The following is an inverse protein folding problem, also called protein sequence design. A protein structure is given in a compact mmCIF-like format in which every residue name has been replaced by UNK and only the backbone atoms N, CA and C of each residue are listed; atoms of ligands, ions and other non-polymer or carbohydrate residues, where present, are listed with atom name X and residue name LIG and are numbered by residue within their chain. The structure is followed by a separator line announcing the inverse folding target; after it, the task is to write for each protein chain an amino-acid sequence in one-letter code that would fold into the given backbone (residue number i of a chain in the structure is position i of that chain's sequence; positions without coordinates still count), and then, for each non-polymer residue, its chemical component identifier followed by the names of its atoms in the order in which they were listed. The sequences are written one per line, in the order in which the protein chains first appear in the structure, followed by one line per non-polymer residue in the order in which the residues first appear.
data_IF_749369595537
#
_entry.id   IF_749369595537
#
_cell.length_a   1.000
_cell.length_b   1.000
_cell.length_c   1.000
_cell.angle_alpha   90.00
_cell.angle_beta   90.00
_cell.angle_gamma   90.00
#
_symmetry.space_group_name_H-M   'P 1'
#
loop_
_entity.id
_entity.type
_entity.pdbx_description
1 polymer ?
#
# COMPACT_ATOMS: atom_id res chain seq x y z
N UNK A 1 -3.64 -21.39 0.26
CA UNK A 1 -2.36 -20.85 -0.08
C UNK A 1 -1.72 -19.94 -1.97
N UNK A 2 -1.98 -21.32 -2.79
CA UNK A 2 -0.96 -20.73 -3.80
C UNK A 2 -2.15 -20.29 -5.00
N UNK A 3 -3.76 -20.92 -4.31
CA UNK A 3 -4.83 -19.78 -5.46
C UNK A 3 -4.60 -18.22 -5.69
N UNK A 4 -3.78 -17.58 -4.36
CA UNK A 4 -3.85 -16.16 -3.99
C UNK A 4 -3.15 -15.84 -4.86
N UNK A 5 -2.32 -16.18 -5.63
CA UNK A 5 -1.52 -15.92 -6.73
C UNK A 5 -2.13 -15.89 -8.19
N UNK A 6 -2.76 -16.84 -7.83
CA UNK A 6 -3.44 -16.80 -9.15
C UNK A 6 -4.44 -15.77 -9.48
N UNK A 7 -5.42 -15.12 -8.73
CA UNK A 7 -6.57 -14.17 -8.14
C UNK A 7 -5.74 -12.74 -8.54
N UNK A 8 -4.43 -12.54 -8.44
CA UNK A 8 -4.45 -10.67 -7.98
C UNK A 8 -2.91 -10.90 -8.82
N UNK A 9 -2.29 -9.83 -9.54
CA UNK A 9 -1.36 -9.23 -10.11
C UNK A 9 -0.36 -9.46 -9.03
N UNK A 10 0.98 -10.02 -9.02
CA UNK A 10 1.96 -10.22 -8.00
C UNK A 10 3.03 -9.40 -9.17
N UNK A 11 3.69 -8.32 -8.24
CA UNK A 11 4.55 -7.35 -8.71
C UNK A 11 6.02 -7.62 -8.07
N UNK A 12 7.24 -7.62 -8.34
CA UNK A 12 8.41 -7.65 -7.91
C UNK A 12 8.55 -6.41 -7.48
N UNK A 13 9.03 -6.52 -6.52
CA UNK A 13 9.84 -4.96 -5.92
C UNK A 13 11.25 -4.87 -5.94
N UNK A 14 12.06 -3.64 -6.67
CA UNK A 14 13.56 -3.71 -7.14
C UNK A 14 13.92 -2.80 -6.29
N UNK A 15 15.49 -2.23 -6.64
CA UNK A 15 16.33 -1.36 -5.95
C UNK A 15 15.78 -0.24 -5.70
N UNK A 16 15.17 0.54 -6.78
CA UNK A 16 14.61 1.92 -6.59
C UNK A 16 13.60 1.53 -5.54
N UNK A 17 12.93 0.76 -5.36
CA UNK A 17 11.88 0.40 -4.15
C UNK A 17 12.66 0.56 -2.86
N UNK A 18 13.46 0.11 -2.93
CA UNK A 18 14.62 0.03 -1.28
C UNK A 18 15.25 0.98 -1.16
N UNK A 19 15.16 2.25 -1.83
CA UNK A 19 16.38 3.22 -1.61
C UNK A 19 14.87 4.59 -1.21
N UNK A 20 14.24 4.29 -2.17
CA UNK A 20 12.61 5.10 -1.64
C UNK A 20 12.28 4.56 -0.29
N UNK A 21 12.38 3.18 0.19
CA UNK A 21 12.00 3.46 1.50
C UNK A 21 13.11 3.55 2.52
N UNK A 22 14.46 3.44 2.48
CA UNK A 22 15.43 3.96 3.13
C UNK A 22 14.81 5.25 3.34
N UNK A 23 14.85 6.08 2.21
CA UNK A 23 14.77 7.49 2.34
C UNK A 23 13.48 7.77 2.99
N UNK A 24 12.39 7.42 2.99
CA UNK A 24 11.28 7.16 4.18
C UNK A 24 11.00 6.82 5.47
N UNK A 25 12.49 6.25 6.04
CA UNK A 25 12.58 5.67 7.24
C UNK A 25 13.22 6.50 7.70
N UNK A 26 14.33 7.54 7.23
CA UNK A 26 14.85 8.77 7.78
C UNK A 26 13.94 9.91 7.50
N UNK A 27 13.24 10.22 6.68
CA UNK A 27 12.48 11.75 6.73
C UNK A 27 10.89 11.31 7.54
N UNK A 28 10.32 10.38 7.79
CA UNK A 28 9.23 9.89 8.60
C UNK A 28 9.50 9.07 9.93
N UNK A 29 10.14 8.11 9.95
CA UNK A 29 10.59 6.88 11.29
C UNK A 29 9.78 6.16 10.72
N UNK A 30 9.22 5.03 9.92
CA UNK A 30 8.56 4.69 9.40
C UNK A 30 9.07 2.91 9.95
N UNK A 31 8.62 2.13 9.96
CA UNK A 31 9.28 0.84 9.91
C UNK A 31 9.89 0.72 8.22
N UNK A 32 10.68 0.08 8.05
CA UNK A 32 11.23 -0.45 6.77
C UNK A 32 10.28 -0.92 5.66
N UNK A 33 9.74 -2.07 6.59
CA UNK A 33 8.91 -2.91 5.36
C UNK A 33 7.59 -2.08 5.23
N UNK A 34 6.99 -1.10 6.39
CA UNK A 34 6.12 -0.08 5.69
C UNK A 34 6.53 0.53 4.56
N UNK A 35 7.71 1.08 5.05
CA UNK A 35 8.40 2.08 3.73
C UNK A 35 8.06 1.18 2.23
N UNK A 36 8.63 0.34 2.19
CA UNK A 36 9.40 -0.62 0.93
C UNK A 36 7.42 -1.03 0.60
N UNK A 37 6.88 -1.40 1.21
CA UNK A 37 5.39 -1.63 0.96
C UNK A 37 4.74 -0.39 0.27
N UNK A 38 5.09 0.53 0.92
CA UNK A 38 4.37 1.89 0.22
C UNK A 38 5.20 2.47 -1.14
N UNK A 39 6.59 1.94 -1.26
CA UNK A 39 7.32 2.31 -2.34
C UNK A 39 7.20 1.69 -3.70
N UNK A 40 6.60 0.46 -3.10
CA UNK A 40 6.26 -0.92 -4.26
C UNK A 40 4.96 -0.54 -4.87
N UNK A 41 4.22 -0.33 -3.69
CA UNK A 41 2.72 0.10 -4.22
C UNK A 41 2.33 1.46 -5.10
N UNK A 42 3.14 2.91 -4.81
CA UNK A 42 3.31 3.67 -5.48
C UNK A 42 4.00 3.54 -6.98
N UNK A 43 5.14 2.59 -7.08
CA UNK A 43 5.69 2.48 -8.55
C UNK A 43 4.54 1.68 -8.87
N UNK A 44 4.09 1.00 -9.07
CA UNK A 44 3.14 0.17 -9.46
C UNK A 44 1.66 0.95 -9.71
N UNK A 45 1.96 2.35 -9.71
CA UNK A 45 0.66 2.98 -9.26
C UNK A 45 -0.72 2.75 -9.00
N UNK A 46 -0.32 1.91 -7.84
CA UNK A 46 -1.73 1.43 -6.26
C UNK A 46 -2.04 3.33 -6.25
N UNK A 47 -3.32 3.32 -6.36
CA UNK A 47 -3.75 4.72 -5.29
C UNK A 47 -3.96 4.39 -4.36
N UNK A 48 -4.30 2.64 -3.58
CA UNK A 48 -4.49 3.15 -1.84
C UNK A 48 -3.57 1.15 -1.69
N UNK A 49 -3.79 1.29 -0.65
CA UNK A 49 -3.15 0.05 0.21
C UNK A 49 -4.18 -0.33 1.25
N UNK A 50 -5.00 -1.21 1.04
CA UNK A 50 -5.28 -2.39 2.28
C UNK A 50 -4.55 -2.28 3.29
N UNK A 51 -4.83 -2.19 4.73
CA UNK A 51 -3.65 -2.85 5.39
C UNK A 51 -4.57 -2.54 7.07
N UNK A 52 -4.46 -3.28 8.03
CA UNK A 52 -4.68 -3.39 9.27
C UNK A 52 -4.35 -2.19 10.49
N UNK A 53 -2.98 -2.35 10.01
CA UNK A 53 -1.38 -1.96 10.83
C UNK A 53 -1.33 -0.23 10.81
N UNK A 54 -1.73 0.07 9.70
CA UNK A 54 -1.63 1.80 9.04
C UNK A 54 -2.48 2.25 9.74
N UNK A 55 -2.49 3.58 9.96
CA UNK A 55 -3.45 4.92 10.27
C UNK A 55 -4.66 4.75 9.39
N UNK A 56 -5.72 4.44 9.74
CA UNK A 56 -7.30 4.29 8.25
C UNK A 56 -6.89 6.29 7.89
N UNK A 57 -7.07 6.08 6.67
CA UNK A 57 -7.24 7.20 5.68
C UNK A 57 -6.00 8.54 5.27
N UNK A 58 -4.79 7.83 6.11
CA UNK A 58 -3.67 8.40 5.97
C UNK A 58 -3.13 8.65 4.25
N UNK A 59 -3.20 9.24 3.47
CA UNK A 59 -2.52 9.65 2.46
C UNK A 59 -0.47 9.91 2.57
N UNK A 60 0.19 8.97 2.00
CA UNK A 60 1.50 8.92 1.88
C UNK A 60 1.75 9.16 0.51
N UNK A 61 2.57 9.83 -0.15
CA UNK A 61 3.15 10.23 -1.17
C UNK A 61 1.41 9.54 -2.89
N UNK A 62 0.48 10.31 -2.30
CA UNK A 62 -0.79 9.98 -3.28
C UNK A 62 -1.22 8.50 -2.86
N UNK A 63 -0.75 7.55 -1.88
CA UNK A 63 -1.42 6.33 -2.13
C UNK A 63 -2.05 6.46 -0.40
N UNK A 64 -3.33 5.97 -0.89
CA UNK A 64 -4.31 6.12 0.67
C UNK A 64 -3.94 4.95 1.34
N UNK A 65 -3.87 5.00 2.61
CA UNK A 65 -4.34 3.90 3.74
C UNK A 65 -5.97 3.57 3.70
N UNK A 66 -6.00 2.12 3.28
CA UNK A 66 -7.44 1.56 3.85
C UNK A 66 -7.66 0.54 4.85
N UNK A 67 -8.00 0.55 5.59
CA UNK A 67 -8.86 -0.65 6.24
C UNK A 67 -9.58 -1.14 6.26
N UNK A 68 -9.45 -2.30 5.21
CA UNK A 68 -10.25 -3.08 5.04
C UNK A 68 -11.41 -3.66 5.66
N UNK A 69 -11.51 -3.73 7.07
CA UNK A 69 -12.62 -3.87 7.76
C UNK A 69 -12.99 -3.28 8.74
N UNK A 70 -12.45 -1.86 8.53
CA UNK A 70 -13.46 -0.54 9.41
C UNK A 70 -14.91 -0.75 8.85
N UNK A 71 -15.40 0.52 9.29
CA UNK A 71 -17.37 0.20 9.31
C UNK A 71 -17.97 0.83 8.37
N UNK A 72 -16.59 1.44 7.66
CA UNK A 72 -17.29 2.46 6.38
C UNK A 72 -16.15 1.58 4.97
N UNK A 73 -15.78 0.52 5.34
CA UNK A 73 -14.59 0.09 4.63
C UNK A 73 -15.40 -0.22 3.04
N UNK A 74 -16.34 -0.68 2.78
CA UNK A 74 -16.84 -1.44 1.62
C UNK A 74 -17.78 -0.08 0.84
N UNK A 75 -18.21 0.73 1.40
CA UNK A 75 -18.29 2.12 0.45
C UNK A 75 -17.12 2.34 -0.21
N UNK A 76 -16.17 2.41 0.40
CA UNK A 76 -14.63 3.05 0.01
C UNK A 76 -14.24 2.36 -0.78
N UNK A 77 -14.13 0.98 -0.88
CA UNK A 77 -13.47 -0.03 -2.13
C UNK A 77 -14.41 0.18 -2.87
N UNK A 78 -15.84 0.10 -2.75
CA UNK A 78 -16.73 0.71 -4.07
C UNK A 78 -16.16 1.03 -4.91
N UNK A 79 -15.76 2.40 -4.38
CA UNK A 79 -15.03 3.41 -5.10
C UNK A 79 -14.16 3.37 -6.28
N UNK A 80 -13.32 2.32 -4.90
CA UNK A 80 -11.63 2.23 -5.63
C UNK A 80 -11.79 1.23 -6.59
N UNK A 81 -12.86 0.05 -6.40
CA UNK A 81 -12.92 -0.64 -7.61
C UNK A 81 -13.35 -0.44 -9.06
N UNK A 82 -14.39 0.86 -9.08
CA UNK A 82 -15.01 1.42 -9.86
C UNK A 82 -14.01 2.34 -10.93
N UNK A 83 -13.03 2.65 -10.23
CA UNK A 83 -11.91 3.54 -11.31
C UNK A 83 -11.07 2.69 -12.42
#
# INVERSE_FOLDING_TARGET
MRSWLDGFQVTSTGHAAILAAVDAVEAHGLSFWVAMLRAAARQVGCSALLTEELQDGQRLNGVEIVKPFAEDAAPRLAVLLSE
#
